data_IF_718319807597
#
_entry.id   IF_718319807597
#
_cell.length_a   1.000
_cell.length_b   1.000
_cell.length_c   1.000
_cell.angle_alpha   90.00
_cell.angle_beta   90.00
_cell.angle_gamma   90.00
#
_symmetry.space_group_name_H-M   'P 1'
#
loop_
_entity.id
_entity.type
_entity.pdbx_description
1 polymer ?
#
# COMPACT_ATOMS: atom_id res chain seq x y z
N UNK A 1 -5.91 3.27 6.83
CA UNK A 1 -4.94 4.03 7.16
C UNK A 1 -4.11 5.69 7.02
N UNK A 2 -4.53 6.65 6.35
CA UNK A 2 -4.96 7.93 6.05
C UNK A 2 -4.99 8.75 7.29
N UNK A 3 -6.14 8.37 7.93
CA UNK A 3 -6.83 9.19 8.85
C UNK A 3 -6.46 8.80 10.12
N UNK A 4 -6.05 7.22 10.12
CA UNK A 4 -5.69 6.95 11.60
C UNK A 4 -3.97 7.52 11.70
N UNK A 5 -3.28 7.50 10.55
CA UNK A 5 -1.97 8.51 10.87
C UNK A 5 -1.57 9.81 11.15
N UNK A 6 -2.51 10.32 10.29
CA UNK A 6 -2.85 11.73 11.25
C UNK A 6 -3.54 11.81 12.36
N UNK A 7 -4.64 10.87 13.55
CA UNK A 7 -4.36 10.84 15.28
C UNK A 7 -3.20 10.37 15.61
N UNK A 8 -2.32 9.22 14.66
CA UNK A 8 -1.32 8.81 15.57
C UNK A 8 -0.21 9.98 15.43
N UNK A 9 -0.19 10.93 15.00
CA UNK A 9 1.06 11.90 14.18
C UNK A 9 2.17 11.07 13.29
N UNK A 10 1.49 10.26 12.89
CA UNK A 10 2.81 9.07 12.20
C UNK A 10 2.25 9.97 10.81
N UNK A 11 3.63 10.81 10.41
CA UNK A 11 4.02 11.78 9.65
C UNK A 11 3.74 11.73 8.03
N UNK A 12 3.44 10.28 8.10
CA UNK A 12 3.55 8.98 6.74
C UNK A 12 2.87 7.66 6.70
N UNK A 13 1.20 7.83 6.88
CA UNK A 13 0.18 6.96 7.01
C UNK A 13 0.66 6.13 5.01
N UNK A 14 1.59 5.17 5.16
CA UNK A 14 1.83 4.27 4.59
C UNK A 14 0.92 3.63 3.29
N UNK A 15 0.18 4.42 2.48
CA UNK A 15 -0.42 3.80 1.33
C UNK A 15 0.29 2.97 0.47
N UNK A 16 -0.11 1.72 0.32
CA UNK A 16 0.72 1.37 -0.42
C UNK A 16 0.68 1.26 -1.80
N UNK A 17 -0.62 1.67 -2.62
CA UNK A 17 -1.13 1.92 -3.62
C UNK A 17 -0.35 3.31 -4.29
N UNK A 18 0.17 4.25 -3.35
CA UNK A 18 0.90 5.29 -3.32
C UNK A 18 2.78 5.14 -3.50
N UNK A 19 2.74 3.83 -3.04
CA UNK A 19 4.26 3.74 -2.39
C UNK A 19 4.25 3.02 -3.88
N UNK A 20 3.81 2.03 -4.67
CA UNK A 20 3.93 1.41 -5.75
C UNK A 20 3.73 2.34 -7.08
N UNK A 21 3.18 3.38 -6.96
CA UNK A 21 2.93 4.77 -7.81
C UNK A 21 4.09 5.30 -7.99
N UNK A 22 4.91 5.76 -6.74
CA UNK A 22 6.29 6.73 -6.64
C UNK A 22 7.03 5.50 -7.00
N UNK A 23 7.54 4.24 -6.97
CA UNK A 23 8.53 3.14 -7.23
C UNK A 23 8.28 3.28 -8.77
N UNK A 24 6.93 3.08 -9.65
CA UNK A 24 6.82 2.57 -11.07
C UNK A 24 6.90 4.36 -11.53
N UNK A 25 6.75 5.35 -11.44
CA UNK A 25 7.42 6.73 -11.75
C UNK A 25 8.64 6.67 -11.70
N UNK A 26 9.31 6.46 -10.55
CA UNK A 26 10.77 6.74 -10.21
C UNK A 26 11.70 5.55 -11.36
N UNK A 27 11.14 4.54 -11.78
CA UNK A 27 11.93 3.55 -12.27
C UNK A 27 11.30 3.67 -13.67
N UNK A 28 10.40 4.42 -14.14
CA UNK A 28 9.39 4.76 -15.48
C UNK A 28 10.53 6.31 -16.03
N UNK A 29 11.42 6.78 -15.07
CA UNK A 29 12.06 8.25 -15.10
C UNK A 29 13.22 7.65 -15.26
N UNK A 30 13.66 6.98 -14.46
CA UNK A 30 15.45 6.29 -14.70
C UNK A 30 15.77 5.48 -15.66
N UNK A 31 14.35 4.97 -16.64
CA UNK A 31 14.73 4.29 -17.79
C UNK A 31 14.14 5.18 -19.09
N UNK A 32 15.41 5.82 -19.67
CA UNK A 32 15.38 6.91 -20.56
C UNK A 32 14.73 6.36 -22.29
N UNK A 33 15.34 5.21 -22.31
CA UNK A 33 14.51 4.55 -23.64
C UNK A 33 12.85 4.43 -23.80
N UNK A 34 12.37 4.14 -22.34
CA UNK A 34 11.00 3.89 -22.40
C UNK A 34 10.33 4.89 -22.41
N UNK A 35 11.22 5.84 -21.50
CA UNK A 35 10.66 7.74 -21.85
C UNK A 35 10.68 8.33 -23.09
N UNK A 36 11.51 7.38 -24.20
CA UNK A 36 11.76 8.12 -25.42
C UNK A 36 10.49 7.72 -26.28
N UNK A 37 9.85 6.21 -26.15
CA UNK A 37 9.12 5.44 -26.50
C UNK A 37 7.93 5.95 -26.18
N UNK A 38 7.01 6.16 -24.87
CA UNK A 38 6.09 6.84 -24.04
C UNK A 38 6.16 8.49 -25.08
N UNK A 39 6.83 9.06 -25.25
CA UNK A 39 6.54 10.34 -25.95
C UNK A 39 6.08 10.19 -26.90
N UNK A 40 6.37 9.52 -27.92
CA UNK A 40 6.05 9.02 -29.30
C UNK A 40 4.88 8.27 -29.23
N UNK A 41 4.61 7.60 -28.47
CA UNK A 41 3.05 6.87 -28.22
C UNK A 41 1.93 7.74 -27.52
N UNK A 42 2.66 9.02 -26.98
CA UNK A 42 1.89 9.67 -26.63
C UNK A 42 1.42 10.76 -27.98
N UNK A 43 2.10 11.26 -28.51
CA UNK A 43 1.98 11.91 -29.75
C UNK A 43 0.62 11.05 -31.13
N UNK A 44 1.32 9.54 -30.80
CA UNK A 44 0.43 8.94 -31.84
C UNK A 44 -0.86 8.90 -31.42
N UNK A 45 -1.06 8.48 -30.09
CA UNK A 45 -2.58 8.20 -29.57
C UNK A 45 -3.19 9.63 -29.78
N UNK A 46 -2.09 10.92 -29.43
CA UNK A 46 -2.94 12.29 -29.63
C UNK A 46 -3.68 12.43 -31.06
N UNK A 47 -2.87 12.35 -31.81
CA UNK A 47 -3.24 12.34 -33.05
C UNK A 47 -4.27 11.56 -33.57
N UNK A 48 -4.68 10.24 -33.41
CA UNK A 48 -5.50 9.72 -33.09
C UNK A 48 -6.91 9.33 -32.69
N UNK A 49 -6.54 10.44 -31.32
CA UNK A 49 -7.40 11.13 -30.51
C UNK A 49 -8.16 12.50 -30.46
N UNK A 50 -7.34 13.76 -31.83
CA UNK A 50 -8.06 14.84 -31.90
C UNK A 50 -8.39 14.60 -33.24
N UNK A 51 -7.78 13.74 -34.29
CA UNK A 51 -8.40 13.32 -35.29
C UNK A 51 -9.66 13.14 -35.88
N UNK A 52 -10.82 13.49 -36.29
CA UNK A 52 -11.95 12.87 -36.80
C UNK A 52 -11.44 11.61 -37.66
N UNK A 53 -10.86 12.07 -39.11
CA UNK A 53 -10.51 11.54 -39.91
C UNK A 53 -9.61 9.93 -39.37
N UNK A 54 -8.74 10.26 -38.75
CA UNK A 54 -7.96 9.63 -38.27
C UNK A 54 -8.79 8.34 -37.23
N UNK A 55 -10.00 8.56 -36.75
CA UNK A 55 -10.94 7.80 -35.81
C UNK A 55 -11.34 7.45 -36.64
N UNK A 56 -12.08 7.65 -38.05
CA UNK A 56 -12.79 6.91 -38.73
C UNK A 56 -12.26 5.80 -39.53
N UNK A 57 -11.00 6.45 -39.65
CA UNK A 57 -10.07 5.63 -40.28
C UNK A 57 -9.56 3.81 -39.87
N UNK A 58 -9.06 4.86 -38.56
CA UNK A 58 -8.92 3.33 -37.63
C UNK A 58 -9.85 2.74 -37.12
N UNK A 59 -11.11 3.05 -36.83
CA UNK A 59 -12.52 2.05 -36.64
C UNK A 59 -12.96 1.50 -37.73
N UNK A 60 -12.82 1.98 -39.36
CA UNK A 60 -13.40 0.94 -40.67
C UNK A 60 -12.14 -0.34 -40.66
N UNK A 61 -10.72 -0.06 -40.46
CA UNK A 61 -9.68 -0.90 -40.07
C UNK A 61 -9.71 -1.81 -39.05
N UNK A 62 -10.02 -1.82 -37.82
CA UNK A 62 -10.37 -2.60 -37.13
C UNK A 62 -11.50 -3.25 -37.16
N UNK A 63 -12.70 -2.47 -38.18
CA UNK A 63 -13.61 -3.38 -38.67
C UNK A 63 -13.52 -4.49 -40.30
N UNK A 64 -12.99 -4.18 -40.59
CA UNK A 64 -12.26 -4.86 -42.18
C UNK A 64 -11.21 -6.05 -41.05
N UNK A 65 -11.08 -5.93 -40.29
CA UNK A 65 -9.89 -6.57 -39.74
C UNK A 65 -10.56 -7.47 -38.42
N UNK A 66 -11.51 -7.57 -38.46
CA UNK A 66 -12.72 -8.30 -37.48
C UNK A 66 -12.16 -7.98 -36.04
N UNK A 67 -11.30 -7.18 -35.47
CA UNK A 67 -10.99 -6.58 -34.28
C UNK A 67 -11.83 -5.19 -33.52
N UNK A 68 -12.06 -5.49 -32.58
CA UNK A 68 -13.02 -4.70 -31.40
C UNK A 68 -12.58 -3.26 -32.40
N UNK A 69 -13.83 -2.74 -32.27
CA UNK A 69 -14.04 -0.96 -32.85
C UNK A 69 -13.00 -0.01 -30.94
N UNK A 70 -12.31 0.11 -30.63
CA UNK A 70 -11.32 0.06 -29.75
C UNK A 70 -10.93 1.36 -29.82
N UNK A 71 -11.54 2.30 -28.57
CA UNK A 71 -10.58 4.10 -28.49
C UNK A 71 -9.58 3.63 -28.09
N UNK A 72 -8.57 4.61 -28.63
CA UNK A 72 -6.55 4.55 -27.89
C UNK A 72 -6.53 5.36 -26.72
N UNK A 73 -6.31 5.00 -25.98
CA UNK A 73 -5.83 5.63 -24.45
C UNK A 73 -5.02 6.76 -24.51
N UNK A 74 -5.05 8.18 -23.86
CA UNK A 74 -4.04 8.95 -24.03
C UNK A 74 -3.77 8.53 -22.38
N UNK A 75 -2.57 8.32 -22.32
CA UNK A 75 -1.44 8.52 -21.12
C UNK A 75 -1.80 9.89 -20.03
N UNK A 76 -2.36 9.46 -18.65
CA UNK A 76 -2.70 10.82 -18.12
C UNK A 76 -1.31 10.86 -17.09
N UNK A 77 -0.11 11.96 -17.04
CA UNK A 77 0.95 11.92 -16.78
C UNK A 77 1.18 11.80 -14.76
N UNK A 78 -0.30 11.78 -14.24
CA UNK A 78 -0.39 12.14 -12.71
C UNK A 78 -0.85 10.13 -12.29
N UNK A 79 -1.12 9.85 -13.12
CA UNK A 79 -1.28 8.36 -12.52
C UNK A 79 -0.53 7.35 -13.71
N UNK A 80 0.25 6.33 -12.94
CA UNK A 80 1.08 5.47 -13.99
C UNK A 80 0.55 4.11 -14.43
N UNK A 81 -0.78 4.04 -14.03
CA UNK A 81 -1.68 3.20 -14.61
C UNK A 81 -2.11 3.60 -16.18
N UNK A 82 -2.13 4.77 -16.07
CA UNK A 82 -2.73 5.05 -17.35
C UNK A 82 -1.38 4.59 -18.41
N UNK A 83 0.02 5.09 -18.22
CA UNK A 83 0.83 4.76 -18.84
C UNK A 83 0.87 3.29 -19.17
N UNK A 84 0.89 2.36 -18.07
CA UNK A 84 0.30 0.43 -18.27
C UNK A 84 -0.64 0.57 -19.79
N UNK A 85 -1.94 0.94 -19.57
CA UNK A 85 -3.17 1.43 -20.52
C UNK A 85 -3.03 1.56 -21.53
N UNK A 86 -2.18 2.89 -21.53
CA UNK A 86 -2.07 3.34 -23.10
C UNK A 86 -1.18 2.60 -23.82
N UNK A 87 0.45 1.89 -23.37
CA UNK A 87 0.78 1.01 -23.93
C UNK A 87 -0.03 -0.18 -24.52
N UNK A 88 -0.19 -0.71 -22.89
CA UNK A 88 -1.07 -2.04 -23.48
C UNK A 88 -2.06 -1.57 -25.18
N UNK A 89 -2.76 -0.89 -25.04
CA UNK A 89 -3.75 -0.75 -25.96
C UNK A 89 -3.28 -0.28 -27.35
N UNK A 90 -1.69 0.10 -27.12
CA UNK A 90 -0.97 0.11 -28.34
C UNK A 90 -0.85 -1.48 -28.98
N UNK A 91 -0.39 -2.23 -28.34
CA UNK A 91 0.46 -3.31 -28.48
C UNK A 91 -0.76 -4.25 -29.01
N UNK A 92 -1.88 -4.10 -28.38
CA UNK A 92 -3.12 -4.76 -28.62
C UNK A 92 -3.79 -4.41 -30.17
N UNK A 93 -3.72 -3.37 -30.46
CA UNK A 93 -3.85 -2.32 -31.34
C UNK A 93 -2.73 -1.85 -32.86
N UNK A 94 -1.54 -3.10 -32.18
CA UNK A 94 -0.69 -2.42 -33.40
C UNK A 94 -0.80 -2.51 -34.60
N UNK A 95 -1.64 -3.87 -34.90
CA UNK A 95 -1.99 -4.07 -36.37
C UNK A 95 -3.31 -3.13 -37.05
N UNK A 96 -3.86 -2.76 -36.72
CA UNK A 96 -5.46 -1.75 -36.93
C UNK A 96 -4.73 -0.62 -36.85
N UNK A 97 -3.96 0.49 -35.93
CA UNK A 97 -2.83 1.55 -36.08
C UNK A 97 -1.96 1.63 -37.07
N UNK A 98 -0.76 0.33 -37.45
CA UNK A 98 -0.02 0.54 -38.35
C UNK A 98 -0.74 0.82 -39.62
N UNK A 99 -2.08 0.35 -40.14
CA UNK A 99 -2.74 -0.14 -41.31
C UNK A 99 -3.24 1.30 -41.37
N UNK A 100 -4.01 1.97 -40.37
CA UNK A 100 -4.33 3.07 -40.59
C UNK A 100 -3.82 4.41 -40.54
N UNK A 101 -2.45 4.19 -40.20
CA UNK A 101 -1.28 5.38 -40.14
C UNK A 101 -0.66 4.84 -41.32
N UNK A 102 -0.64 3.94 -42.03
CA UNK A 102 -0.25 3.88 -43.48
C UNK A 102 -1.12 4.14 -44.63
N UNK A 103 -2.18 4.41 -44.25
CA UNK A 103 -3.25 5.15 -45.17
C UNK A 103 -3.76 6.51 -44.78
N UNK A 104 -3.08 7.39 -43.71
CA UNK A 104 -2.98 8.93 -43.64
C UNK A 104 -1.80 9.82 -44.05
N UNK A 105 -2.15 10.17 -44.46
CA UNK A 105 -1.30 11.77 -44.95
C UNK A 105 -0.76 12.52 -43.84
N UNK A 106 0.32 11.80 -42.90
CA UNK A 106 0.46 12.39 -41.62
C UNK A 106 1.95 12.60 -41.48
N UNK A 107 2.79 13.36 -40.82
CA UNK A 107 4.11 12.60 -40.40
C UNK A 107 4.33 12.64 -38.89
N UNK A 108 2.91 12.06 -38.32
CA UNK A 108 3.41 11.48 -37.19
C UNK A 108 4.44 10.06 -37.28
N UNK A 109 5.01 10.27 -36.65
CA UNK A 109 6.13 8.82 -36.20
C UNK A 109 5.15 7.44 -35.56
N UNK A 110 5.53 6.68 -36.29
CA UNK A 110 4.59 5.44 -35.90
C UNK A 110 5.47 4.51 -35.18
N UNK A 111 5.70 3.79 -34.23
CA UNK A 111 6.47 2.55 -33.32
C UNK A 111 7.09 1.59 -34.23
N UNK A 112 8.07 1.43 -34.13
CA UNK A 112 8.77 0.24 -34.65
C UNK A 112 8.79 -1.05 -34.24
N UNK A 113 8.98 -2.12 -35.32
CA UNK A 113 8.48 -3.34 -34.21
C UNK A 113 9.74 -3.77 -32.70
N UNK A 114 10.64 -3.12 -32.88
CA UNK A 114 11.37 -3.42 -32.07
C UNK A 114 10.99 -2.24 -30.72
N UNK A 115 10.56 -0.83 -30.71
CA UNK A 115 9.86 -0.44 -29.89
C UNK A 115 8.28 -1.08 -29.22
N UNK A 116 8.16 -1.96 -30.47
CA UNK A 116 6.83 -2.61 -30.25
C UNK A 116 6.97 -3.80 -28.73
N UNK A 117 8.38 -4.74 -29.32
CA UNK A 117 8.89 -5.54 -28.54
C UNK A 117 9.99 -5.17 -27.00
N UNK A 118 9.69 -4.23 -27.41
CA UNK A 118 10.58 -3.14 -25.84
C UNK A 118 9.32 -2.97 -25.19
N UNK A 119 8.21 -1.99 -25.82
CA UNK A 119 6.83 -1.82 -24.74
C UNK A 119 6.73 -3.66 -24.48
N UNK A 120 6.20 -4.35 -24.98
CA UNK A 120 5.73 -5.46 -24.96
C UNK A 120 6.68 -6.61 -24.12
N UNK A 121 7.39 -6.31 -23.38
CA UNK A 121 9.08 -6.92 -22.12
C UNK A 121 8.55 -5.91 -21.47
N UNK A 122 8.28 -4.63 -21.20
CA UNK A 122 8.28 -4.01 -20.23
C UNK A 122 7.16 -3.90 -19.41
N UNK A 123 5.94 -4.59 -20.42
CA UNK A 123 5.01 -4.67 -19.70
C UNK A 123 4.72 -5.59 -19.06
N UNK A 124 5.00 -7.03 -19.46
CA UNK A 124 4.96 -8.27 -18.49
C UNK A 124 5.48 -7.61 -17.13
N UNK A 125 6.84 -7.21 -17.14
CA UNK A 125 7.81 -6.43 -15.35
C UNK A 125 6.51 -5.68 -14.81
N UNK A 126 5.85 -4.82 -15.74
CA UNK A 126 5.00 -3.91 -15.03
C UNK A 126 3.44 -4.55 -14.54
N UNK A 127 3.24 -5.71 -15.12
CA UNK A 127 1.64 -6.31 -14.90
C UNK A 127 2.01 -6.07 -12.94
N UNK A 128 2.38 -6.51 -12.53
CA UNK A 128 2.29 -7.51 -11.19
C UNK A 128 1.88 -5.96 -10.76
N UNK A 129 2.70 -5.08 -11.17
CA UNK A 129 2.06 -3.17 -10.32
C UNK A 129 0.84 -3.32 -10.14
N UNK A 130 0.61 -3.59 -11.81
CA UNK A 130 -0.45 -3.07 -12.32
C UNK A 130 -1.89 -3.28 -11.33
N UNK A 131 -2.10 -5.15 -11.59
CA UNK A 131 -2.66 -5.93 -10.72
C UNK A 131 -2.99 -5.74 -9.51
N UNK A 132 -1.38 -5.39 -8.64
CA UNK A 132 -1.50 -4.91 -7.34
C UNK A 132 -2.05 -3.78 -7.07
N UNK A 133 -1.86 -3.26 -7.56
CA UNK A 133 -2.30 -1.20 -7.83
C UNK A 133 -3.97 -1.51 -8.04
N UNK A 134 -4.71 -2.23 -8.75
CA UNK A 134 -6.21 -2.59 -9.33
C UNK A 134 -6.33 -3.21 -7.70
N UNK A 135 -6.04 -3.98 -7.50
CA UNK A 135 -6.52 -4.43 -6.22
C UNK A 135 -6.50 -3.98 -4.96
N UNK A 136 -5.35 -3.21 -4.65
CA UNK A 136 -5.62 -2.62 -3.31
C UNK A 136 -6.59 -1.10 -3.82
N UNK A 137 -7.02 -0.81 -4.40
CA UNK A 137 -7.71 0.10 -4.76
C UNK A 137 -9.49 -0.02 -4.74
N UNK A 138 -9.96 -1.59 -4.69
CA UNK A 138 -11.20 -2.37 -4.81
C UNK A 138 -10.90 -2.47 -2.91
N UNK A 139 -9.91 -2.63 -2.48
CA UNK A 139 -9.93 -3.11 -1.33
C UNK A 139 -10.33 -1.42 -0.04
N UNK A 140 -11.71 -1.96 0.53
CA UNK A 140 -12.12 -1.04 1.42
C UNK A 140 -10.94 -0.72 2.81
N UNK A 141 -10.08 -1.88 3.27
CA UNK A 141 -9.18 -1.37 4.39
C UNK A 141 -8.36 -2.36 4.05
N UNK A 142 -6.81 -2.36 3.16
CA UNK A 142 -5.73 -2.54 3.82
C UNK A 142 -5.00 -2.26 4.45
N UNK A 143 -5.24 -3.42 5.35
CA UNK A 143 -4.35 -3.25 6.87
C UNK A 143 -2.90 -3.22 7.04
N UNK A 144 -2.65 -2.32 7.32
CA UNK A 144 -0.93 -1.79 7.65
C UNK A 144 -0.07 -3.25 7.83
N UNK A 145 -0.26 -4.37 8.12
CA UNK A 145 0.55 -5.24 8.60
C UNK A 145 0.60 -6.07 7.05
N UNK A 146 -0.15 -6.28 6.20
CA UNK A 146 -0.09 -6.76 5.03
C UNK A 146 0.90 -6.34 4.03
N UNK A 147 1.25 -4.90 4.20
CA UNK A 147 2.28 -3.89 3.46
C UNK A 147 3.52 -4.37 2.99
N UNK A 148 4.19 -5.10 4.05
CA UNK A 148 5.51 -5.70 3.79
C UNK A 148 5.57 -6.52 3.18
N UNK A 149 4.26 -7.70 3.44
CA UNK A 149 4.26 -8.69 2.54
C UNK A 149 3.96 -8.72 1.52
N UNK A 150 3.02 -7.67 1.05
CA UNK A 150 2.78 -7.37 -0.35
C UNK A 150 3.45 -7.32 -1.28
N UNK A 151 5.30 -6.04 -0.46
CA UNK A 151 5.85 -5.61 -1.36
C UNK A 151 6.79 -6.62 -1.10
N UNK A 152 7.19 -7.23 -0.18
CA UNK A 152 8.28 -8.68 -0.70
C UNK A 152 7.65 -9.56 -1.51
N UNK A 153 6.23 -9.80 -1.92
CA UNK A 153 5.82 -10.96 -3.05
C UNK A 153 5.96 -10.37 -4.24
N UNK A 154 5.88 -8.82 -4.70
CA UNK A 154 6.62 -7.86 -5.57
C UNK A 154 7.44 -8.32 -5.68
N UNK A 155 8.23 -7.94 -5.29
CA UNK A 155 9.79 -8.43 -5.29
C UNK A 155 10.14 -9.10 -6.01
N UNK A 156 9.62 -10.99 -5.12
CA UNK A 156 10.29 -11.89 -5.51
C UNK A 156 9.55 -12.14 -7.24
N UNK A 157 8.10 -11.74 -7.42
CA UNK A 157 7.45 -12.10 -8.94
C UNK A 157 8.54 -11.10 -9.62
N UNK A 158 8.40 -10.02 -9.82
CA UNK A 158 9.60 -9.55 -10.40
C UNK A 158 10.87 -9.62 -10.51
N UNK A 159 11.67 -10.79 -9.36
CA UNK A 159 12.75 -11.37 -9.56
C UNK A 159 12.80 -12.08 -10.78
N UNK A 160 11.44 -12.95 -10.78
CA UNK A 160 11.10 -14.04 -11.99
C UNK A 160 10.94 -13.63 -12.87
N UNK A 161 10.36 -12.76 -13.19
CA UNK A 161 10.12 -11.93 -14.61
C UNK A 161 11.14 -11.42 -15.18
N UNK A 162 12.11 -10.30 -14.74
CA UNK A 162 13.49 -10.03 -15.01
C UNK A 162 14.41 -11.15 -15.30
N UNK A 163 14.19 -12.38 -14.25
CA UNK A 163 15.15 -12.99 -15.30
C UNK A 163 14.79 -13.71 -16.23
N UNK A 164 13.42 -14.20 -16.27
CA UNK A 164 13.21 -14.58 -17.62
C UNK A 164 13.15 -14.01 -18.89
N UNK A 165 12.83 -12.33 -18.55
CA UNK A 165 12.94 -11.51 -19.73
C UNK A 165 14.24 -11.57 -20.40
N UNK A 166 13.96 -11.76 -21.77
CA UNK A 166 15.34 -11.86 -22.78
C UNK A 166 15.26 -10.29 -23.48
N UNK A 167 14.31 -9.30 -23.07
CA UNK A 167 14.43 -8.18 -23.27
C UNK A 167 15.21 -7.04 -22.37
N UNK A 168 16.60 -6.87 -23.13
CA UNK A 168 17.38 -5.87 -22.62
C UNK A 168 16.59 -4.82 -21.32
N UNK A 169 15.72 -3.69 -22.15
CA UNK A 169 15.42 -2.71 -21.35
C UNK A 169 14.18 -2.93 -20.59
N UNK A 170 13.46 -4.08 -20.64
CA UNK A 170 12.21 -4.75 -19.36
C UNK A 170 12.97 -5.52 -18.19
N UNK A 171 14.73 -5.94 -18.62
CA UNK A 171 15.68 -6.02 -17.75
C UNK A 171 16.04 -4.84 -16.57
N UNK A 172 16.52 -4.42 -17.39
CA UNK A 172 17.03 -2.64 -17.08
C UNK A 172 16.17 -2.20 -16.12
N UNK A 173 14.32 -1.98 -16.88
CA UNK A 173 13.41 -1.71 -15.45
C UNK A 173 13.05 -2.30 -14.91
N UNK A 174 12.69 -3.78 -14.78
CA UNK A 174 13.22 -4.62 -13.60
C UNK A 174 14.28 -4.46 -12.44
N UNK A 175 15.43 -4.02 -12.98
CA UNK A 175 16.61 -3.85 -11.88
C UNK A 175 16.18 -2.67 -11.46
N UNK A 176 15.62 -1.56 -12.24
CA UNK A 176 15.19 -0.29 -10.98
C UNK A 176 14.24 -0.54 -10.26
N UNK A 177 13.03 -1.31 -10.74
CA UNK A 177 11.96 -1.47 -9.28
C UNK A 177 12.46 -2.65 -8.53
N UNK A 178 13.45 -3.48 -8.56
CA UNK A 178 13.43 -4.18 -7.61
C UNK A 178 14.28 -3.77 -6.31
N UNK A 179 15.37 -2.49 -6.82
CA UNK A 179 16.04 -1.98 -6.13
C UNK A 179 15.74 -1.12 -5.71
N UNK A 180 14.76 -0.03 -5.92
CA UNK A 180 13.45 1.05 -5.42
C UNK A 180 12.80 -0.14 -4.72
N UNK A 181 11.59 -1.02 -4.55
CA UNK A 181 11.34 -2.12 -3.61
C UNK A 181 12.16 -2.16 -2.39
N UNK A 182 12.84 -2.77 -2.78
CA UNK A 182 14.20 -2.87 -1.47
C UNK A 182 14.90 -1.89 -0.84
N UNK A 183 14.84 -0.93 -1.46
CA UNK A 183 15.39 0.77 -0.75
C UNK A 183 13.92 1.03 0.54
N UNK A 184 12.75 0.27 -0.45
CA UNK A 184 11.33 0.90 0.33
C UNK A 184 11.46 0.32 1.43
N UNK A 185 11.74 -0.75 1.35
CA UNK A 185 11.00 -2.06 2.32
C UNK A 185 12.24 -2.50 3.42
N UNK A 186 13.61 -2.17 2.83
CA UNK A 186 14.67 -1.93 4.21
C UNK A 186 14.53 -0.23 4.71
N UNK A 187 14.07 0.57 4.54
CA UNK A 187 13.46 1.52 5.49
C UNK A 187 12.07 1.18 6.35
N UNK A 188 11.32 0.72 5.73
CA UNK A 188 10.13 0.24 6.42
C UNK A 188 10.14 -1.00 7.68
N UNK A 189 11.61 -1.82 7.43
CA UNK A 189 12.02 -3.07 7.87
C UNK A 189 13.11 -2.11 9.10
N UNK A 190 13.65 -1.20 9.05
CA UNK A 190 14.52 -0.56 9.86
C UNK A 190 14.18 -0.61 11.35
N UNK A 191 15.05 -0.75 12.57
CA UNK A 191 14.47 -0.81 13.18
C UNK A 191 13.82 0.18 14.30
N UNK A 192 14.49 1.23 13.67
CA UNK A 192 14.45 2.42 14.42
C UNK A 192 12.73 2.67 13.95
N UNK A 193 11.97 2.18 13.16
CA UNK A 193 10.35 2.98 12.91
C UNK A 193 9.85 2.20 13.30
N UNK A 194 10.09 0.76 13.82
CA UNK A 194 9.23 -0.29 14.58
C UNK A 194 9.54 -0.39 16.06
N UNK A 195 10.85 0.24 16.30
CA UNK A 195 11.17 1.18 17.82
C UNK A 195 10.43 2.00 18.44
N UNK A 196 10.14 3.04 17.03
CA UNK A 196 9.16 4.17 17.49
C UNK A 196 8.47 3.94 17.56
N UNK A 197 7.55 3.09 16.63
CA UNK A 197 6.06 2.57 17.11
C UNK A 197 5.85 1.93 18.05
N UNK A 198 7.02 0.78 18.93
CA UNK A 198 6.63 0.09 19.85
C UNK A 198 6.37 1.00 21.05
N UNK A 199 7.56 2.33 21.18
CA UNK A 199 7.85 3.32 22.31
C UNK A 199 6.10 4.27 22.13
N UNK A 200 5.53 4.61 20.50
CA UNK A 200 4.28 5.50 20.63
C UNK A 200 2.88 4.74 21.33
N UNK A 201 3.25 3.37 21.00
CA UNK A 201 2.15 2.36 21.48
C UNK A 201 2.45 2.43 22.87
N UNK A 202 3.43 1.91 23.26
CA UNK A 202 3.63 2.20 24.89
C UNK A 202 2.95 3.32 25.85
N UNK A 203 3.65 4.33 24.93
CA UNK A 203 3.36 5.83 25.64
C UNK A 203 1.82 5.82 25.75
N UNK A 204 0.52 5.47 24.70
CA UNK A 204 -0.26 5.93 24.44
C UNK A 204 -1.44 5.00 25.10
N UNK A 205 -0.63 3.68 25.50
CA UNK A 205 -1.48 2.65 26.66
C UNK A 205 -1.36 3.35 28.09
N UNK A 206 -0.09 4.22 27.65
CA UNK A 206 0.15 4.70 29.22
C UNK A 206 -0.78 6.19 29.40
N UNK A 207 -1.02 6.27 28.36
CA UNK A 207 -2.22 7.57 28.44
C UNK A 207 -3.41 6.66 28.74
N UNK A 208 -4.04 6.08 28.02
CA UNK A 208 -5.06 5.35 28.40
C UNK A 208 -5.11 5.00 29.94
N UNK A 209 -4.34 4.18 30.24
CA UNK A 209 -4.11 3.74 31.62
C UNK A 209 -4.64 5.28 32.12
N UNK A 210 -3.76 5.96 32.58
CA UNK A 210 -4.05 7.73 33.53
C UNK A 210 -5.11 8.24 33.38
N UNK A 211 -6.13 8.18 31.97
CA UNK A 211 -7.41 8.77 32.04
C UNK A 211 -8.23 7.74 32.81
N UNK A 212 -8.11 6.51 32.83
CA UNK A 212 -8.96 5.83 33.76
C UNK A 212 -9.13 5.59 34.71
N UNK A 213 -7.86 6.03 35.38
CA UNK A 213 -7.20 6.20 36.89
C UNK A 213 -7.63 7.67 37.37
N UNK A 214 -8.27 8.79 36.49
CA UNK A 214 -8.69 10.52 36.92
C UNK A 214 -10.44 9.85 36.80
N UNK A 215 -10.72 9.04 35.92
CA UNK A 215 -12.71 8.93 36.53
C UNK A 215 -12.58 8.70 37.81
N UNK A 216 -13.30 9.29 38.75
CA UNK A 216 -13.54 9.65 40.01
C UNK A 216 -14.51 8.21 40.27
N UNK A 217 -14.20 6.51 40.41
CA UNK A 217 -14.80 5.55 40.61
C UNK A 217 -15.29 6.45 42.06
N UNK A 218 -17.26 5.93 41.58
CA UNK A 218 -18.20 6.40 42.76
C UNK A 218 -17.70 5.60 44.02
N UNK A 219 -17.59 6.08 45.24
CA UNK A 219 -16.61 5.84 46.47
C UNK A 219 -17.77 4.28 46.48
N UNK A 220 -16.89 3.62 47.68
CA UNK A 220 -16.94 2.14 47.50
C UNK A 220 -17.69 2.18 48.83
N UNK A 221 -19.18 2.02 49.03
CA UNK A 221 -20.02 1.79 49.97
C UNK A 221 -18.80 1.00 50.67
N UNK A 222 -18.37 1.59 52.23
CA UNK A 222 -18.24 1.21 53.23
C UNK A 222 -18.46 -0.15 53.78
N UNK A 223 -17.47 -1.30 53.86
CA UNK A 223 -18.40 -2.36 54.52
C UNK A 223 -18.09 -1.76 56.57
N UNK A 224 -18.90 -1.88 57.30
CA UNK A 224 -18.84 -1.29 58.58
C UNK A 224 -18.56 -2.88 59.54
N UNK A 225 -17.31 -2.37 58.99
CA UNK A 225 -16.87 -3.47 60.54
C UNK A 225 -14.99 -3.46 60.51
N UNK A 226 -14.75 -2.38 61.65
CA UNK A 226 -13.49 -1.82 61.96
C UNK A 226 -13.05 -2.92 62.87
N UNK A 227 -12.22 -3.58 62.38
CA UNK A 227 -11.08 -4.48 63.43
C UNK A 227 -9.91 -3.75 62.80
N UNK A 228 -9.45 -3.00 63.81
CA UNK A 228 -7.92 -2.30 63.72
C UNK A 228 -7.28 -3.49 64.27
N UNK A 229 -7.01 -4.28 63.21
CA UNK A 229 -5.98 -5.16 63.29
C UNK A 229 -4.83 -4.94 62.19
N UNK A 230 -3.37 -5.75 63.34
CA UNK A 230 -2.56 -5.27 62.59
C UNK A 230 -2.45 -6.08 61.10
N UNK A 231 -3.11 -6.45 60.33
CA UNK A 231 -3.55 -7.55 58.89
C UNK A 231 -3.71 -5.79 58.20
N UNK A 232 -5.12 -5.40 58.83
CA UNK A 232 -5.53 -4.27 58.00
C UNK A 232 -4.72 -3.09 57.53
N UNK A 233 -3.90 -2.76 58.21
CA UNK A 233 -2.34 -1.88 58.54
C UNK A 233 -1.81 -2.87 57.22
N UNK A 234 -1.33 -3.57 57.35
CA UNK A 234 -0.55 -4.67 56.16
C UNK A 234 -1.52 -4.73 54.63
N UNK A 235 -3.02 -5.11 55.11
CA UNK A 235 -3.52 -4.98 54.04
C UNK A 235 -3.61 -3.43 53.08
N UNK A 236 -4.14 -2.67 54.34
CA UNK A 236 -3.89 -0.86 53.42
C UNK A 236 -2.36 -0.27 53.12
N UNK A 237 -1.02 -1.35 53.56
CA UNK A 237 0.23 -0.65 53.13
C UNK A 237 0.49 -1.52 51.77
N UNK A 238 0.08 -3.00 51.72
CA UNK A 238 0.06 -3.91 50.57
C UNK A 238 -0.63 -3.01 49.41
N UNK A 239 -2.23 -2.73 49.81
CA UNK A 239 -2.77 -1.81 49.06
C UNK A 239 -1.80 -0.79 48.25
N UNK A 240 -1.82 0.37 48.79
CA UNK A 240 -1.10 1.90 48.82
C UNK A 240 0.22 1.14 48.51
N UNK A 241 1.36 0.24 48.10
CA UNK A 241 2.73 -0.24 47.53
C UNK A 241 1.50 -0.60 46.04
N UNK A 242 0.87 -1.52 45.95
CA UNK A 242 0.39 -1.74 44.72
C UNK A 242 -0.18 -0.71 44.08
N UNK A 243 -0.72 0.36 44.38
CA UNK A 243 -1.22 1.71 43.50
C UNK A 243 0.16 2.33 43.41
N UNK A 244 1.23 2.08 43.93
CA UNK A 244 2.74 2.48 42.67
C UNK A 244 2.82 2.17 41.73
N UNK A 245 1.76 1.76 40.84
CA UNK A 245 1.91 0.92 39.59
C UNK A 245 2.54 2.21 38.98
N UNK A 246 3.75 1.65 37.87
CA UNK A 246 4.14 2.52 36.88
C UNK A 246 3.25 2.58 35.77
N UNK A 247 2.54 3.48 35.63
CA UNK A 247 1.40 3.06 34.58
C UNK A 247 2.32 3.09 33.03
N UNK A 248 3.64 3.46 32.77
CA UNK A 248 4.77 3.52 32.02
C UNK A 248 5.09 1.63 31.46
N UNK A 249 5.08 1.50 32.87
CA UNK A 249 5.55 -0.13 32.84
C UNK A 249 4.82 -1.16 32.58
N UNK A 250 3.63 -0.90 33.19
CA UNK A 250 2.69 -1.77 32.98
C UNK A 250 1.95 -1.60 31.21
N UNK A 251 2.34 -0.52 30.81
CA UNK A 251 2.12 -0.54 29.53
C UNK A 251 3.07 -1.04 28.72
N UNK A 252 4.52 -1.34 29.11
CA UNK A 252 5.47 -1.61 28.28
C UNK A 252 5.36 -3.02 28.19
N UNK A 253 4.40 -3.97 29.41
CA UNK A 253 4.54 -4.87 29.79
C UNK A 253 3.36 -5.59 28.67
N UNK A 254 2.53 -5.04 29.00
CA UNK A 254 1.04 -5.22 28.03
C UNK A 254 2.02 -5.54 26.51
N UNK A 255 2.32 -4.38 26.17
CA UNK A 255 2.40 -4.38 24.72
C UNK A 255 3.84 -5.43 24.39
N UNK A 256 5.11 -5.64 25.07
CA UNK A 256 5.67 -6.34 25.00
C UNK A 256 5.50 -7.48 24.43
N UNK A 257 4.22 -8.08 26.20
CA UNK A 257 3.74 -9.55 25.76
C UNK A 257 2.75 -9.72 24.55
N UNK A 258 2.23 -8.80 24.12
CA UNK A 258 1.19 -9.03 22.83
C UNK A 258 2.57 -9.49 21.75
N UNK A 259 3.27 -8.39 21.54
CA UNK A 259 4.47 -8.39 20.51
C UNK A 259 5.06 -9.59 20.40
N UNK A 260 4.97 -10.42 22.02
CA UNK A 260 5.61 -11.80 21.66
C UNK A 260 4.66 -12.71 21.28
N UNK A 261 3.49 -12.89 21.16
CA UNK A 261 2.50 -13.77 20.65
C UNK A 261 2.54 -13.88 18.91
N UNK A 262 1.85 -14.95 18.67
CA UNK A 262 2.17 -15.36 17.01
C UNK A 262 1.10 -14.37 16.48
N UNK A 263 1.51 -14.00 15.23
CA UNK A 263 0.18 -13.38 14.46
C UNK A 263 -0.96 -14.20 14.21
N UNK A 264 -2.15 -13.62 14.19
CA UNK A 264 -3.40 -14.50 13.23
C UNK A 264 -3.22 -14.75 12.17
N UNK A 265 -3.89 -15.57 11.89
CA UNK A 265 -4.03 -16.43 10.38
C UNK A 265 -4.69 -14.95 9.48
N UNK A 266 -4.27 -14.79 8.51
CA UNK A 266 -4.26 -14.32 7.24
C UNK A 266 -5.69 -14.15 7.00
N UNK A 267 -6.49 -14.91 7.26
CA UNK A 267 -8.03 -14.91 6.71
C UNK A 267 -8.56 -14.97 8.28
N UNK A 268 -8.46 -14.45 9.10
CA UNK A 268 -9.01 -14.17 10.58
C UNK A 268 -9.34 -12.96 10.73
N UNK A 269 -10.33 -12.71 10.87
CA UNK A 269 -11.49 -11.11 11.26
C UNK A 269 -10.07 -10.73 12.31
N UNK A 270 -9.34 -9.93 12.06
CA UNK A 270 -8.83 -8.71 13.27
C UNK A 270 -9.75 -8.35 14.02
N UNK A 271 -10.58 -8.02 14.54
CA UNK A 271 -11.68 -7.98 15.06
C UNK A 271 -12.27 -8.69 16.00
N UNK A 272 -12.51 -9.74 15.40
CA UNK A 272 -13.09 -10.96 16.11
C UNK A 272 -11.75 -11.31 17.20
N UNK A 273 -10.01 -10.96 16.49
CA UNK A 273 -9.46 -11.41 17.64
C UNK A 273 -9.47 -10.12 18.87
N UNK A 274 -9.19 -8.99 18.44
CA UNK A 274 -9.41 -8.27 19.53
C UNK A 274 -10.42 -8.67 20.54
N UNK A 275 -11.35 -8.32 20.32
CA UNK A 275 -12.84 -8.97 20.98
C UNK A 275 -12.35 -9.87 22.23
N UNK A 276 -12.01 -10.87 21.56
CA UNK A 276 -11.34 -12.21 22.58
C UNK A 276 -10.51 -12.28 23.57
N UNK A 277 -9.48 -10.72 23.30
CA UNK A 277 -8.35 -10.61 23.61
C UNK A 277 -8.61 -8.87 24.93
N UNK A 278 -10.06 -8.49 24.48
CA UNK A 278 -10.29 -7.51 25.62
C UNK A 278 -9.53 -7.89 27.13
N UNK A 279 -9.86 -8.97 27.40
CA UNK A 279 -9.54 -9.05 28.84
C UNK A 279 -7.85 -9.19 29.27
N UNK A 280 -7.28 -9.52 28.18
CA UNK A 280 -5.72 -9.59 28.32
C UNK A 280 -5.17 -8.50 27.67
N UNK A 281 -5.35 -7.74 26.94
CA UNK A 281 -4.77 -6.57 26.56
C UNK A 281 -5.96 -5.87 26.40
N UNK A 282 -6.54 -4.81 27.48
CA UNK A 282 -7.40 -4.39 27.89
C UNK A 282 -7.15 -2.60 27.06
N UNK A 283 -5.69 -2.42 27.43
CA UNK A 283 -5.54 -0.86 26.95
C UNK A 283 -5.30 -1.06 25.14
N UNK A 284 -4.24 -1.90 24.82
CA UNK A 284 -4.24 -2.45 23.62
C UNK A 284 -5.24 -2.28 22.43
N UNK A 285 -6.84 -3.06 23.48
CA UNK A 285 -8.01 -3.59 22.19
C UNK A 285 -8.65 -2.23 22.37
N UNK A 286 -8.60 -1.32 23.47
CA UNK A 286 -9.29 0.25 22.99
C UNK A 286 -8.32 0.94 21.88
N UNK A 287 -7.29 0.92 22.10
CA UNK A 287 -6.45 1.54 21.21
C UNK A 287 -6.64 0.68 19.78
N UNK A 288 -6.99 -0.70 19.64
CA UNK A 288 -6.62 -1.48 18.39
C UNK A 288 -8.17 -1.05 17.63
N UNK A 289 -9.39 -1.16 18.91
CA UNK A 289 -11.05 -0.58 18.09
C UNK A 289 -10.99 0.71 17.60
N UNK A 290 -10.26 1.58 18.07
CA UNK A 290 -10.70 2.63 17.64
C UNK A 290 -9.34 2.86 16.41
N UNK A 291 -8.06 2.07 16.16
CA UNK A 291 -7.37 2.16 14.84
C UNK A 291 -7.85 1.04 13.66
N UNK A 292 -8.61 -0.29 14.24
CA UNK A 292 -8.58 -0.64 13.38
C UNK A 292 -10.00 -0.66 12.85
N UNK A 293 -11.26 0.06 13.39
CA UNK A 293 -12.30 0.71 12.87
C UNK A 293 -12.59 1.72 12.20
N UNK A 294 -11.50 2.49 12.13
CA UNK A 294 -11.34 3.60 11.45
C UNK A 294 -11.44 3.51 9.88
N UNK A 295 -12.63 4.01 9.30
CA UNK A 295 -12.76 4.20 7.64
C UNK A 295 -11.80 4.71 7.14
N UNK A 296 -10.75 4.44 6.48
CA UNK A 296 -10.08 5.29 5.37
C UNK A 296 -11.06 5.16 4.28
N UNK A 297 -11.73 6.22 4.42
CA UNK A 297 -12.85 6.60 2.95
C UNK A 297 -12.07 8.15 3.03
N UNK A 298 -11.39 8.05 1.77
CA UNK A 298 -11.52 9.80 0.82
C UNK A 298 -10.24 9.81 0.06
#
# INVERSE_FOLDING_TARGET
MIACGKALRLRDAICVAHTLNLIVKKSLDLTPVLSAIRTKARRLVGYFRSSTTAKKKLALIQEQMGKPKLKLIQEVETRWNSTFQMLQRLVEQREPVGAALGGLVSDIPALTSEEYTNVTGCLSILSPFHEATVELSEEKRVSGSKVISLLKMIEKMLQEETMRSSNPLARELGEHLINLLREKLHTLQSSSIADEAVRRLTSECANGIRETSHHPQSSPVAPTSTSNNLWSHLDATVMASRTKHNVTADATVEVQRHLSEPNIGRTDDPLLYWERQKCIYPNLYKLAIVYLCTPTSL
#
